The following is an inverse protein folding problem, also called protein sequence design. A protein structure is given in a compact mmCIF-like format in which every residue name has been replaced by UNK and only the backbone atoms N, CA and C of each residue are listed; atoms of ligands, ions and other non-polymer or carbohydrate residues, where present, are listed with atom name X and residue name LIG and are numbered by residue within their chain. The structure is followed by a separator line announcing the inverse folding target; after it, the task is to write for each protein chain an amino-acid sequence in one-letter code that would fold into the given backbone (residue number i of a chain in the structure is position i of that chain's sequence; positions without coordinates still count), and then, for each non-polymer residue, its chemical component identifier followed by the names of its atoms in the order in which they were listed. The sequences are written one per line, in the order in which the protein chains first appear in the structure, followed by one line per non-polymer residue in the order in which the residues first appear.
data_IF_197554234077
#
_entry.id   IF_197554234077
#
_cell.length_a   1.000
_cell.length_b   1.000
_cell.length_c   1.000
_cell.angle_alpha   90.00
_cell.angle_beta   90.00
_cell.angle_gamma   90.00
#
_symmetry.space_group_name_H-M   'P 1'
#
loop_
_entity.id
_entity.type
_entity.pdbx_description
1 polymer ?
#
# COMPACT_ATOMS: atom_id res chain seq x y z
N UNK A 1 0.07 5.34 6.76
CA UNK A 1 -0.15 3.93 7.51
C UNK A 1 0.18 3.27 6.24
N UNK A 2 -1.12 3.02 5.44
CA UNK A 2 -1.00 2.09 4.49
C UNK A 2 0.18 2.35 3.41
N UNK A 3 0.65 3.48 3.14
CA UNK A 3 1.35 3.89 1.71
C UNK A 3 2.67 3.04 2.09
N UNK A 4 2.99 2.43 3.46
CA UNK A 4 4.11 1.77 3.80
C UNK A 4 3.91 0.48 3.53
N UNK A 5 2.60 -0.18 4.32
CA UNK A 5 2.44 -1.24 3.48
C UNK A 5 2.60 -1.61 2.72
N UNK A 6 1.79 -0.59 1.32
CA UNK A 6 2.09 -1.07 -0.03
C UNK A 6 3.72 -1.00 -0.33
N UNK A 7 4.15 -0.36 -0.11
CA UNK A 7 6.12 -0.60 -0.41
C UNK A 7 6.69 -1.43 -0.19
N UNK A 8 6.22 -2.37 1.63
CA UNK A 8 6.60 -3.78 1.97
C UNK A 8 6.21 -4.59 1.00
N UNK A 9 4.73 -4.74 0.87
CA UNK A 9 4.40 -5.79 -0.51
C UNK A 9 4.87 -5.81 -1.46
N UNK A 10 4.98 -4.51 -2.50
CA UNK A 10 5.91 -4.39 -3.37
C UNK A 10 7.83 -4.56 -3.21
N UNK A 11 8.32 -4.28 -2.40
CA UNK A 11 9.64 -4.99 -1.81
C UNK A 11 9.74 -6.32 -2.04
N UNK A 12 8.83 -7.19 -1.09
CA UNK A 12 8.55 -8.39 -0.98
C UNK A 12 7.98 -9.10 -2.48
N UNK A 13 7.09 -8.35 -3.24
CA UNK A 13 6.45 -9.19 -4.15
C UNK A 13 7.95 -9.09 -5.51
N UNK A 14 8.83 -7.62 -5.64
CA UNK A 14 9.70 -7.79 -6.68
C UNK A 14 10.86 -8.32 -6.44
N UNK A 15 11.35 -8.56 -5.17
CA UNK A 15 12.48 -9.89 -4.36
C UNK A 15 12.13 -10.78 -4.96
N UNK A 16 10.75 -11.79 -4.74
CA UNK A 16 10.51 -12.68 -5.27
C UNK A 16 9.82 -13.27 -6.48
N UNK A 17 9.48 -12.25 -7.44
CA UNK A 17 8.88 -12.37 -8.96
C UNK A 17 9.98 -12.05 -9.56
N UNK A 18 10.35 -12.57 -10.74
CA UNK A 18 11.28 -11.93 -12.00
C UNK A 18 10.43 -11.15 -12.51
N UNK A 19 9.02 -11.26 -12.84
CA UNK A 19 7.91 -10.39 -13.86
C UNK A 19 7.01 -10.19 -13.21
N UNK A 20 6.49 -8.91 -13.17
CA UNK A 20 5.82 -7.89 -12.23
C UNK A 20 3.83 -8.57 -13.22
N UNK A 21 3.35 -9.25 -12.46
CA UNK A 21 1.64 -9.26 -12.50
C UNK A 21 1.39 -8.48 -12.24
N UNK A 22 1.11 -7.16 -12.74
CA UNK A 22 0.35 -6.32 -12.56
C UNK A 22 -1.30 -6.13 -11.71
N UNK A 23 -2.08 -7.22 -12.38
CA UNK A 23 -3.07 -7.83 -11.60
C UNK A 23 -3.02 -7.95 -10.29
N UNK A 24 -2.13 -8.67 -9.69
CA UNK A 24 -2.07 -8.81 -8.47
C UNK A 24 -1.10 -7.93 -7.33
N UNK A 25 -0.60 -6.97 -8.06
CA UNK A 25 0.55 -6.07 -7.45
C UNK A 25 -1.17 -4.83 -7.23
N UNK A 26 -2.09 -4.54 -8.30
CA UNK A 26 -2.99 -3.64 -8.08
C UNK A 26 -4.18 -4.22 -7.21
N UNK A 27 -4.45 -5.52 -7.23
CA UNK A 27 -5.13 -5.88 -6.12
C UNK A 27 -4.72 -6.30 -4.59
N UNK A 28 -3.43 -6.55 -5.23
CA UNK A 28 -2.40 -6.55 -2.82
C UNK A 28 -2.12 -5.60 -3.02
N UNK A 29 -1.29 -4.69 -3.46
CA UNK A 29 -0.88 -3.11 -3.32
C UNK A 29 -1.39 -1.97 -3.55
N UNK A 30 -3.41 -1.98 -4.13
CA UNK A 30 -3.60 -0.46 -4.35
C UNK A 30 -5.24 -1.10 -3.58
N UNK A 31 -6.29 -1.96 -4.40
CA UNK A 31 -7.23 -2.14 -3.81
C UNK A 31 -7.25 -2.80 -2.27
N UNK A 32 -6.58 -3.53 -2.20
CA UNK A 32 -6.86 -4.16 -0.66
C UNK A 32 -6.36 -3.32 0.42
N UNK A 33 -5.43 -2.77 0.53
CA UNK A 33 -4.60 -1.69 1.67
C UNK A 33 -5.88 -0.15 1.20
N UNK A 34 -6.52 0.01 0.24
CA UNK A 34 -7.29 1.46 0.31
C UNK A 34 -8.73 0.71 1.15
N UNK A 35 -8.85 -0.30 0.41
CA UNK A 35 -9.97 -0.64 1.31
C UNK A 35 -10.18 -1.35 2.14
N UNK A 36 -9.12 -1.48 2.95
CA UNK A 36 -8.55 -1.74 4.58
C UNK A 36 -8.73 -0.70 4.96
N UNK A 37 -8.61 0.18 4.82
CA UNK A 37 -8.38 1.81 5.30
C UNK A 37 -9.72 2.16 5.25
N UNK A 38 -10.29 1.80 4.39
CA UNK A 38 -12.24 2.78 4.59
C UNK A 38 -12.65 1.75 5.89
N UNK A 39 -12.55 0.88 6.03
CA UNK A 39 -13.21 -0.74 6.29
C UNK A 39 -12.71 0.00 8.47
N UNK A 40 -11.37 -0.03 8.07
CA UNK A 40 -10.70 0.97 9.50
C UNK A 40 -11.65 2.09 10.12
N UNK A 41 -11.94 2.37 9.42
CA UNK A 41 -12.59 4.14 9.36
C UNK A 41 -13.93 4.24 9.64
N UNK A 42 -14.49 3.18 9.19
CA UNK A 42 -15.82 3.05 9.54
C UNK A 42 -15.91 1.85 10.66
N UNK A 43 -15.24 1.06 11.18
CA UNK A 43 -15.08 0.35 12.11
C UNK A 43 -15.06 1.14 13.81
N UNK A 44 -13.70 2.18 13.39
CA UNK A 44 -13.82 3.10 14.39
C UNK A 44 -14.76 4.57 14.67
N UNK A 45 -15.75 4.50 13.22
CA UNK A 45 -16.60 5.40 13.66
C UNK A 45 -17.71 4.47 14.65
N UNK A 46 -18.28 3.66 14.29
CA UNK A 46 -19.39 2.11 14.49
C UNK A 46 -19.30 1.86 15.98
N UNK A 47 -17.84 1.60 16.50
CA UNK A 47 -17.32 0.92 17.54
C UNK A 47 -16.67 1.78 18.98
N UNK A 48 -16.22 3.27 18.56
CA UNK A 48 -15.40 4.22 19.30
C UNK A 48 -16.74 5.49 19.65
N UNK A 49 -16.82 5.48 20.77
CA UNK A 49 -18.06 6.47 21.58
C UNK A 49 -17.13 7.87 21.15
N UNK A 50 -15.92 7.60 20.89
CA UNK A 50 -14.86 9.11 21.58
C UNK A 50 -14.08 9.41 20.25
N UNK A 51 -14.56 8.84 19.14
CA UNK A 51 -14.07 8.90 17.29
C UNK A 51 -15.05 8.75 16.61
N UNK A 52 -15.18 10.10 15.40
CA UNK A 52 -15.98 9.86 14.48
C UNK A 52 -14.92 9.21 13.18
N UNK A 53 -15.25 8.67 12.84
CA UNK A 53 -14.60 8.02 11.26
C UNK A 53 -13.86 9.45 10.62
N UNK A 54 -12.42 9.26 10.64
CA UNK A 54 -11.45 10.73 10.16
C UNK A 54 -11.36 10.59 8.70
N UNK A 55 -12.16 10.66 7.70
CA UNK A 55 -12.22 10.98 6.45
C UNK A 55 -11.14 11.75 5.58
N UNK A 56 -10.31 12.40 6.63
CA UNK A 56 -8.41 12.61 6.10
C UNK A 56 -7.58 11.84 6.24
N UNK A 57 -7.77 11.52 7.35
CA UNK A 57 -6.94 9.69 7.67
C UNK A 57 -7.32 8.85 6.11
N UNK A 58 -8.20 8.57 6.08
CA UNK A 58 -8.91 7.61 4.64
C UNK A 58 -8.25 8.36 3.23
N UNK A 59 -7.99 9.70 3.17
CA UNK A 59 -7.77 10.64 2.50
C UNK A 59 -6.02 10.30 2.63
N UNK A 60 -5.36 10.81 3.38
CA UNK A 60 -3.77 10.44 3.61
C UNK A 60 -3.31 9.15 3.28
N UNK A 61 -4.35 7.72 3.67
CA UNK A 61 -3.45 6.72 3.52
C UNK A 61 -4.38 6.42 2.14
N UNK A 62 -4.88 6.78 1.03
CA UNK A 62 -5.49 6.85 -0.34
C UNK A 62 -4.56 7.55 -0.52
N UNK A 63 -3.95 8.60 -0.92
CA UNK A 63 -2.66 9.47 -1.16
C UNK A 63 -1.54 8.46 -1.00
N UNK A 64 -1.05 8.35 0.18
CA UNK A 64 0.35 7.53 0.47
C UNK A 64 0.28 5.90 -0.40
N UNK A 65 -0.69 5.25 -0.36
CA UNK A 65 -0.98 4.18 -1.58
C UNK A 65 -0.74 4.78 -2.89
N UNK A 66 -1.13 5.68 -3.03
CA UNK A 66 -1.21 6.25 -4.70
C UNK A 66 0.74 6.42 -4.77
N UNK A 67 0.64 6.99 -3.57
CA UNK A 67 2.54 7.52 -4.00
C UNK A 67 3.09 6.43 -3.58
N UNK A 68 3.22 5.64 -2.87
CA UNK A 68 3.76 4.06 -2.76
C UNK A 68 4.10 3.11 -4.31
N UNK A 69 3.49 3.70 -4.90
CA UNK A 69 2.99 2.78 -6.46
C UNK A 69 4.62 3.31 -7.13
N UNK A 70 5.04 4.94 -7.72
CA UNK A 70 6.02 5.34 -8.52
C UNK A 70 7.23 5.32 -7.77
N UNK A 71 6.99 5.39 -5.95
CA UNK A 71 8.28 5.46 -5.44
C UNK A 71 8.80 3.71 -5.72
N UNK A 72 7.85 3.05 -5.48
CA UNK A 72 8.05 1.14 -5.95
C UNK A 72 8.65 1.16 -7.34
N UNK A 73 8.02 1.17 -7.85
CA UNK A 73 8.31 1.30 -9.25
C UNK A 73 9.78 2.02 -9.71
N UNK A 74 10.37 3.19 -9.76
CA UNK A 74 10.85 3.99 -10.35
C UNK A 74 11.99 4.09 -9.24
N UNK A 75 12.04 3.77 -7.45
CA UNK A 75 13.17 3.60 -6.88
C UNK A 75 13.53 2.27 -6.50
N UNK A 76 12.37 1.50 -5.96
CA UNK A 76 12.64 0.57 -5.10
C UNK A 76 12.95 -0.71 -5.53
N UNK A 77 12.49 -0.25 -7.04
CA UNK A 77 13.10 -1.70 -8.27
C UNK A 77 14.18 -1.90 -8.81
N UNK A 78 14.81 -0.51 -8.95
CA UNK A 78 16.30 -0.31 -9.97
C UNK A 78 17.29 -1.11 -8.47
N UNK A 79 16.99 -0.48 -6.86
CA UNK A 79 17.84 -0.70 -6.03
C UNK A 79 17.61 -2.32 -6.05
N UNK A 80 16.51 -2.91 -5.95
CA UNK A 80 16.36 -4.67 -5.58
C UNK A 80 17.37 -5.43 -6.73
N UNK A 81 17.28 -4.89 -8.15
CA UNK A 81 17.76 -5.44 -9.41
C UNK A 81 19.13 -5.52 -9.19
N UNK A 82 20.35 -4.02 -8.39
CA UNK A 82 21.14 -3.62 -8.45
C UNK A 82 21.78 -4.43 -7.25
N UNK A 83 21.12 -4.81 -6.08
CA UNK A 83 21.71 -5.19 -4.74
C UNK A 83 21.43 -6.01 -4.34
N UNK A 84 19.92 -6.90 -4.52
CA UNK A 84 19.71 -7.75 -3.49
C UNK A 84 19.21 -9.04 -5.15
N UNK A 85 18.94 -8.77 -5.80
CA UNK A 85 19.17 -9.82 -6.87
C UNK A 85 20.55 -10.75 -7.19
N UNK A 86 20.57 -11.97 -6.50
CA UNK A 86 21.83 -12.26 -6.61
C UNK A 86 21.90 -13.74 -7.52
#
# INVERSE_FOLDING_TARGET
MYGGLTMVIWFEYLRLHKFIVWKKLITGGIILPIFMSGCIELLQAACTDNRSGDWLDFLANSLGVGLALPVSYYILRPIIKRFLQK
#
